data_IF_776531934226
#
_entry.id   IF_776531934226
#
_cell.length_a   1.000
_cell.length_b   1.000
_cell.length_c   1.000
_cell.angle_alpha   90.00
_cell.angle_beta   90.00
_cell.angle_gamma   90.00
#
_symmetry.space_group_name_H-M   'P 1'
#
loop_
_entity.id
_entity.type
_entity.pdbx_description
1 polymer ?
#
# COMPACT_ATOMS: atom_id res chain seq x y z
N UNK A 1 17.16 -10.35 15.55
CA UNK A 1 16.10 -10.47 15.16
C UNK A 1 15.37 -11.16 13.88
N UNK A 2 16.82 -10.79 13.11
CA UNK A 2 16.78 -11.23 11.58
C UNK A 2 17.33 -13.05 12.09
N UNK A 3 17.76 -13.47 12.41
CA UNK A 3 17.72 -15.21 12.76
C UNK A 3 16.89 -15.93 13.38
N UNK A 4 16.20 -15.27 14.49
CA UNK A 4 14.81 -15.62 14.18
C UNK A 4 13.96 -15.46 13.33
N UNK A 5 13.36 -14.22 12.61
CA UNK A 5 12.88 -14.79 11.64
C UNK A 5 12.86 -15.54 10.34
N UNK A 6 14.11 -15.48 10.20
CA UNK A 6 14.58 -16.74 8.97
C UNK A 6 14.29 -18.05 9.90
N UNK A 7 14.49 -18.31 10.80
CA UNK A 7 14.67 -19.98 11.54
C UNK A 7 13.37 -19.94 11.27
N UNK A 8 12.25 -18.57 12.12
CA UNK A 8 10.59 -19.17 11.71
C UNK A 8 10.22 -19.29 10.53
N UNK A 9 10.79 -18.71 9.70
CA UNK A 9 10.24 -19.22 7.99
C UNK A 9 10.50 -20.20 7.81
N UNK A 10 11.80 -20.88 7.86
CA UNK A 10 12.27 -22.31 7.60
C UNK A 10 11.66 -23.25 8.43
N UNK A 11 11.07 -22.85 9.86
CA UNK A 11 10.61 -23.84 10.19
C UNK A 11 8.51 -23.84 9.99
N UNK A 12 8.37 -23.23 9.33
CA UNK A 12 6.96 -22.66 8.92
C UNK A 12 7.34 -23.93 7.68
N UNK A 13 7.67 -23.59 6.37
CA UNK A 13 8.29 -24.24 5.49
C UNK A 13 8.76 -25.78 5.65
N UNK A 14 9.17 -25.75 6.56
CA UNK A 14 8.83 -27.42 7.13
C UNK A 14 8.30 -28.24 7.41
N UNK A 15 6.79 -27.56 7.83
CA UNK A 15 5.76 -28.05 8.16
C UNK A 15 4.31 -27.66 7.37
N UNK A 16 4.40 -27.13 6.36
CA UNK A 16 4.20 -27.64 5.13
C UNK A 16 3.33 -25.91 4.63
N UNK A 17 3.91 -25.03 5.94
CA UNK A 17 2.89 -23.71 5.23
C UNK A 17 3.25 -22.80 4.05
N UNK A 18 2.45 -22.62 3.83
CA UNK A 18 2.65 -21.40 2.49
C UNK A 18 3.08 -20.24 3.42
N UNK A 19 3.98 -19.58 2.43
CA UNK A 19 4.74 -18.47 3.26
C UNK A 19 4.94 -17.31 2.52
N UNK A 20 4.50 -15.80 3.19
CA UNK A 20 4.27 -14.56 2.14
C UNK A 20 5.40 -13.68 3.20
N UNK A 21 5.90 -12.77 2.58
CA UNK A 21 7.02 -11.13 3.17
C UNK A 21 5.95 -10.61 2.78
N UNK A 22 6.18 -9.22 3.79
CA UNK A 22 5.75 -8.02 3.44
C UNK A 22 7.51 -7.34 3.20
N UNK A 23 7.88 -6.42 2.56
CA UNK A 23 8.51 -5.31 2.38
C UNK A 23 8.41 -4.08 2.88
N UNK A 24 8.03 -3.84 3.60
CA UNK A 24 7.86 -1.87 3.86
C UNK A 24 9.10 -1.29 3.13
N UNK A 25 9.31 -0.91 2.17
CA UNK A 25 10.26 0.21 1.51
C UNK A 25 10.20 1.65 2.14
N UNK A 26 11.13 2.25 1.85
CA UNK A 26 12.15 3.60 2.36
C UNK A 26 13.10 4.06 1.84
N UNK A 27 13.13 5.26 1.99
CA UNK A 27 14.60 5.56 1.21
C UNK A 27 15.80 4.89 2.17
N UNK A 28 15.35 4.55 3.48
CA UNK A 28 16.54 3.66 4.47
C UNK A 28 16.92 2.63 4.41
N UNK A 29 16.03 2.08 3.66
CA UNK A 29 15.90 0.17 2.99
C UNK A 29 16.25 0.35 1.52
N UNK A 30 15.78 1.30 0.62
CA UNK A 30 15.76 0.94 -0.48
C UNK A 30 16.71 0.39 -1.42
N UNK A 31 17.66 0.78 -0.90
CA UNK A 31 19.19 -0.09 -1.47
C UNK A 31 19.21 -1.71 -1.35
N UNK A 32 18.27 -1.75 -0.42
CA UNK A 32 18.39 -2.92 0.01
C UNK A 32 17.73 -4.39 -0.91
N UNK A 33 16.13 -3.61 -1.57
CA UNK A 33 15.67 -3.78 -1.86
C UNK A 33 15.72 -5.20 -3.08
N UNK A 34 16.63 -4.85 -3.76
CA UNK A 34 16.98 -5.46 -4.85
C UNK A 34 18.18 -7.03 -4.73
N UNK A 35 18.24 -7.02 -3.39
CA UNK A 35 18.80 -8.67 -2.89
C UNK A 35 17.38 -9.25 -2.33
N UNK A 36 16.45 -8.94 -2.24
CA UNK A 36 15.26 -10.00 -1.91
C UNK A 36 15.06 -11.09 -3.10
N UNK A 37 14.89 -10.91 -4.04
CA UNK A 37 14.67 -11.61 -4.87
C UNK A 37 15.05 -13.56 -4.71
N UNK A 38 16.66 -13.07 -4.15
CA UNK A 38 17.27 -14.37 -3.81
C UNK A 38 17.27 -14.71 -2.33
N UNK A 39 17.15 -13.77 -1.31
CA UNK A 39 17.33 -14.10 0.02
C UNK A 39 15.50 -14.59 0.09
N UNK A 40 14.49 -14.49 -0.50
CA UNK A 40 13.41 -14.79 -0.80
C UNK A 40 13.19 -16.08 -1.71
N UNK A 41 13.70 -16.32 -2.85
CA UNK A 41 14.02 -18.09 -2.82
C UNK A 41 14.88 -18.84 -2.18
N UNK A 42 15.92 -18.56 -1.49
CA UNK A 42 16.69 -19.15 -0.26
C UNK A 42 15.82 -19.34 0.77
N UNK A 43 15.03 -18.93 1.04
CA UNK A 43 13.47 -19.00 2.04
C UNK A 43 12.32 -19.66 1.97
N UNK A 44 12.27 -19.91 0.62
CA UNK A 44 11.16 -20.77 -0.05
C UNK A 44 9.98 -19.89 0.28
N UNK A 45 9.96 -18.39 -0.17
CA UNK A 45 9.19 -17.76 0.11
C UNK A 45 8.24 -18.04 -0.88
N UNK A 46 6.64 -17.47 -1.06
CA UNK A 46 5.92 -18.21 -1.93
C UNK A 46 5.41 -17.00 -2.33
N UNK A 47 5.36 -16.00 -1.51
CA UNK A 47 4.54 -14.50 -2.09
C UNK A 47 5.17 -13.82 -1.67
N UNK A 48 5.28 -12.52 -2.22
CA UNK A 48 6.15 -11.14 -1.99
C UNK A 48 5.07 -9.53 -2.14
N UNK A 49 4.92 -9.07 -0.80
CA UNK A 49 4.48 -7.73 -1.19
C UNK A 49 5.50 -6.51 -0.33
N UNK A 50 5.75 -5.74 -1.98
CA UNK A 50 6.24 -4.44 -1.52
C UNK A 50 5.20 -3.42 -0.97
N UNK A 51 5.60 -2.93 0.14
CA UNK A 51 4.86 -2.24 0.65
C UNK A 51 5.69 -0.59 0.57
N UNK A 52 4.90 0.53 0.28
CA UNK A 52 5.10 1.77 0.59
C UNK A 52 4.82 2.45 1.94
N UNK A 53 6.32 2.94 2.74
CA UNK A 53 6.34 3.46 4.09
C UNK A 53 5.42 4.41 4.14
N UNK A 54 4.68 4.08 5.31
CA UNK A 54 3.61 4.92 5.80
C UNK A 54 3.92 6.35 6.44
N UNK A 55 3.65 7.23 6.81
CA UNK A 55 4.11 8.55 7.25
C UNK A 55 3.47 8.82 8.56
N UNK A 56 2.90 8.09 9.30
CA UNK A 56 2.03 8.18 10.52
C UNK A 56 2.69 7.06 11.50
N UNK A 57 2.18 7.59 12.95
CA UNK A 57 3.03 6.47 13.96
C UNK A 57 4.62 7.20 13.80
N UNK A 58 4.91 5.87 14.60
CA UNK A 58 6.73 5.91 14.51
C UNK A 58 7.30 6.34 13.63
N UNK A 59 6.97 6.72 12.17
CA UNK A 59 7.61 6.94 10.89
C UNK A 59 7.18 8.68 10.80
N UNK A 60 6.52 9.00 11.20
CA UNK A 60 6.06 10.26 11.58
C UNK A 60 6.95 11.32 11.89
N UNK A 61 8.36 11.03 13.23
CA UNK A 61 9.28 11.62 13.72
C UNK A 61 10.28 11.03 12.74
N UNK A 62 10.31 10.67 11.63
CA UNK A 62 11.41 10.90 10.43
C UNK A 62 10.62 11.77 9.67
N UNK A 63 11.70 12.73 8.90
CA UNK A 63 11.30 13.61 7.27
C UNK A 63 12.03 12.84 6.29
N UNK A 64 11.29 13.00 5.18
CA UNK A 64 12.03 12.48 4.18
C UNK A 64 12.36 11.17 3.36
N UNK A 65 11.33 10.11 4.85
CA UNK A 65 11.49 8.73 4.27
C UNK A 65 11.07 7.76 3.21
N UNK A 66 9.84 8.23 2.18
CA UNK A 66 9.38 7.92 1.74
C UNK A 66 10.09 8.14 0.05
N UNK A 67 10.15 7.17 -0.80
CA UNK A 67 10.50 7.34 -1.86
C UNK A 67 9.81 8.37 -2.67
N UNK A 68 10.74 9.25 -3.90
CA UNK A 68 10.12 10.27 -4.83
C UNK A 68 9.31 9.18 -5.81
N UNK A 69 8.61 9.84 -6.65
CA UNK A 69 8.09 9.27 -8.13
C UNK A 69 9.19 8.45 -8.69
N UNK A 70 10.00 8.89 -9.06
CA UNK A 70 11.27 8.55 -9.85
C UNK A 70 12.01 7.22 -9.03
N UNK A 71 12.46 7.46 -7.69
CA UNK A 71 13.09 5.72 -7.40
C UNK A 71 12.35 5.08 -7.24
N UNK A 72 10.92 4.89 -6.74
CA UNK A 72 10.10 4.33 -6.87
C UNK A 72 9.95 3.62 -8.51
N UNK A 73 9.40 4.17 -9.08
CA UNK A 73 9.20 3.40 -10.96
C UNK A 73 10.75 2.78 -11.08
N UNK A 74 11.91 3.40 -10.83
CA UNK A 74 13.10 3.29 -11.08
C UNK A 74 13.21 1.81 -10.15
N UNK A 75 13.15 1.55 -9.06
CA UNK A 75 13.17 0.67 -7.96
C UNK A 75 12.27 -1.05 -7.80
N UNK A 76 11.39 -0.42 -7.69
CA UNK A 76 10.15 -1.10 -7.07
C UNK A 76 9.35 -2.32 -8.51
N UNK A 77 9.29 -1.70 -9.74
CA UNK A 77 8.90 -2.88 -10.44
C UNK A 77 10.04 -3.77 -10.80
N UNK A 78 11.15 -3.40 -11.21
CA UNK A 78 12.83 -4.21 -11.71
C UNK A 78 12.58 -5.56 -10.70
N UNK A 79 12.59 -4.90 -9.30
CA UNK A 79 12.48 -5.68 -8.41
C UNK A 79 11.55 -6.89 -8.19
N UNK A 80 10.07 -6.54 -8.64
CA UNK A 80 9.10 -7.64 -8.80
C UNK A 80 9.23 -8.45 -9.99
N UNK A 81 9.41 -8.06 -10.68
CA UNK A 81 9.99 -8.61 -11.97
C UNK A 81 10.70 -9.84 -11.75
N UNK A 82 11.91 -9.28 -11.33
CA UNK A 82 13.46 -10.00 -10.64
C UNK A 82 12.71 -11.42 -9.89
N UNK A 83 11.73 -11.46 -8.71
CA UNK A 83 11.33 -12.15 -7.83
C UNK A 83 10.44 -13.18 -8.71
N UNK A 84 9.77 -12.43 -9.26
CA UNK A 84 8.34 -13.03 -10.38
C UNK A 84 9.20 -14.24 -11.26
N UNK A 85 10.50 -13.85 -11.89
CA UNK A 85 10.95 -14.98 -12.57
C UNK A 85 11.34 -15.81 -11.62
N UNK A 86 11.87 -15.97 -10.58
CA UNK A 86 12.07 -17.09 -9.95
C UNK A 86 11.02 -17.89 -9.24
N UNK A 87 10.09 -17.62 -10.14
CA UNK A 87 8.70 -18.27 -9.30
C UNK A 87 7.79 -17.78 -7.86
N UNK A 88 7.97 -16.50 -7.54
CA UNK A 88 7.64 -16.07 -6.57
C UNK A 88 6.26 -15.13 -6.54
N UNK A 89 5.31 -15.19 -6.53
CA UNK A 89 3.98 -14.15 -7.02
C UNK A 89 4.48 -13.01 -6.06
N UNK A 90 4.32 -11.67 -6.48
CA UNK A 90 4.79 -9.99 -6.25
C UNK A 90 3.19 -9.55 -6.07
N UNK A 91 3.90 -8.78 -5.14
CA UNK A 91 2.47 -7.59 -5.42
C UNK A 91 2.87 -6.92 -4.64
N UNK A 92 2.74 -5.70 -5.23
CA UNK A 92 3.21 -3.91 -5.12
C UNK A 92 1.80 -2.70 -5.66
N UNK A 93 1.89 -1.76 -4.69
CA UNK A 93 0.78 -0.31 -5.23
C UNK A 93 1.97 0.08 -6.25
N UNK A 94 0.63 0.39 -7.35
CA UNK A 94 1.32 1.21 -8.12
C UNK A 94 1.67 2.15 -7.99
N UNK A 95 1.15 2.87 -6.87
CA UNK A 95 1.47 4.36 -6.48
C UNK A 95 1.15 6.03 -7.02
N UNK A 96 1.96 5.95 -8.50
CA UNK A 96 1.81 6.94 -9.79
C UNK A 96 0.77 6.25 -10.67
N UNK A 97 -0.25 6.74 -11.31
CA UNK A 97 -0.73 6.35 -12.80
C UNK A 97 0.01 7.05 -13.39
N UNK A 98 -0.34 7.02 -14.93
CA UNK A 98 0.16 8.39 -15.94
C UNK A 98 -1.33 9.19 -16.06
N UNK A 99 -0.83 10.35 -16.49
CA UNK A 99 -1.58 11.15 -16.35
C UNK A 99 -3.38 10.98 -17.45
N UNK A 100 -2.97 9.87 -18.74
CA UNK A 100 -3.80 9.21 -19.25
C UNK A 100 -4.85 7.91 -18.28
N UNK A 101 -3.99 7.42 -17.62
CA UNK A 101 -5.00 6.37 -17.34
C UNK A 101 -6.00 6.95 -16.03
N UNK A 102 -6.94 6.08 -15.98
CA UNK A 102 -8.21 6.36 -15.52
C UNK A 102 -7.66 5.77 -13.49
N UNK A 103 -7.92 7.05 -13.12
CA UNK A 103 -8.07 6.41 -11.58
C UNK A 103 -9.39 5.74 -11.26
N UNK A 104 -9.30 4.59 -10.37
CA UNK A 104 -9.80 3.74 -9.94
C UNK A 104 -9.90 3.81 -7.74
N UNK A 105 -11.09 4.37 -6.74
CA UNK A 105 -11.07 3.97 -5.84
C UNK A 105 -11.36 2.51 -5.42
N UNK A 106 -10.66 2.22 -4.89
CA UNK A 106 -10.65 0.64 -3.73
C UNK A 106 -12.33 1.15 -3.05
N UNK A 107 -12.54 2.00 -2.10
CA UNK A 107 -13.65 2.37 -1.66
C UNK A 107 -14.78 2.00 -2.31
N UNK A 108 -14.39 1.96 -3.64
CA UNK A 108 -16.20 2.19 -4.50
C UNK A 108 -15.72 0.66 -5.33
N UNK A 109 -14.91 0.28 -5.47
CA UNK A 109 -14.61 -1.17 -6.21
C UNK A 109 -14.37 -2.06 -5.76
N UNK A 110 -13.92 -2.33 -4.66
CA UNK A 110 -13.38 -3.41 -3.79
C UNK A 110 -14.01 -3.29 -2.22
N UNK A 111 -14.70 -4.76 -1.98
CA UNK A 111 -14.76 -4.93 -0.84
C UNK A 111 -14.10 -5.36 0.53
N UNK A 112 -13.15 -4.34 0.53
CA UNK A 112 -12.62 -4.00 1.95
C UNK A 112 -13.21 -3.49 3.16
N UNK A 113 -12.76 -4.21 3.97
CA UNK A 113 -13.77 -3.66 5.58
C UNK A 113 -12.40 -3.68 6.41
N UNK A 114 -11.86 -2.33 7.22
CA UNK A 114 -11.01 -2.28 8.38
C UNK A 114 -11.58 -2.05 9.77
N UNK A 115 -12.11 -3.32 10.59
CA UNK A 115 -12.64 -3.43 11.73
C UNK A 115 -11.96 -2.88 12.69
N UNK A 116 -12.12 -1.75 13.36
CA UNK A 116 -10.80 -1.23 14.70
C UNK A 116 -11.55 -1.98 15.97
N UNK A 117 -10.89 -2.01 17.07
CA UNK A 117 -11.46 -2.24 18.48
C UNK A 117 -12.47 -1.14 19.25
N UNK A 118 -12.42 -0.18 18.45
CA UNK A 118 -13.22 1.04 18.84
C UNK A 118 -15.17 0.99 18.62
N UNK A 119 -15.02 -0.08 17.12
CA UNK A 119 -16.26 0.23 16.68
C UNK A 119 -16.58 0.63 15.23
N UNK A 120 -15.60 1.26 14.89
CA UNK A 120 -15.43 1.81 13.73
C UNK A 120 -14.51 1.09 12.43
N UNK A 121 -15.65 1.17 11.26
CA UNK A 121 -15.11 0.72 10.14
C UNK A 121 -14.39 1.51 9.18
N UNK A 122 -13.72 1.28 8.34
CA UNK A 122 -13.83 2.26 7.44
C UNK A 122 -13.18 1.14 6.01
N UNK A 123 -13.39 1.54 4.88
CA UNK A 123 -12.95 1.17 3.61
C UNK A 123 -11.63 1.33 3.28
N UNK A 124 -11.68 2.75 3.63
CA UNK A 124 -9.86 3.69 3.01
C UNK A 124 -9.47 3.53 4.70
N UNK A 125 -8.27 2.73 4.71
CA UNK A 125 -7.36 2.65 5.71
C UNK A 125 -6.63 4.22 6.28
N UNK A 126 -6.63 4.82 4.69
CA UNK A 126 -5.89 6.26 5.24
C UNK A 126 -7.57 6.99 6.42
N UNK A 127 -8.38 6.79 6.06
CA UNK A 127 -8.66 7.56 6.87
C UNK A 127 -9.36 7.03 8.58
N UNK A 128 -7.95 5.79 9.19
CA UNK A 128 -8.34 5.39 10.27
C UNK A 128 -8.21 6.81 11.67
N UNK A 129 -7.17 7.23 11.69
CA UNK A 129 -7.15 8.17 12.58
C UNK A 129 -8.12 9.96 12.12
N UNK A 130 -9.03 9.46 11.52
CA UNK A 130 -10.01 10.66 11.48
C UNK A 130 -11.11 10.26 11.99
N UNK A 131 -12.62 10.84 12.46
CA UNK A 131 -13.71 9.98 12.91
C UNK A 131 -14.66 10.28 11.01
N UNK A 132 -14.00 9.67 10.26
CA UNK A 132 -14.59 9.95 8.45
C UNK A 132 -15.27 8.27 8.34
N UNK A 133 -15.10 7.63 9.35
CA UNK A 133 -15.92 5.69 9.17
C UNK A 133 -17.00 6.20 8.55
N UNK A 134 -16.97 5.13 7.16
CA UNK A 134 -17.77 4.89 6.39
C UNK A 134 -19.63 4.01 7.28
N UNK A 135 -19.09 3.44 8.41
CA UNK A 135 -19.59 2.23 8.86
C UNK A 135 -19.12 2.04 10.56
N UNK A 136 -20.35 1.37 11.62
CA UNK A 136 -19.92 1.09 13.08
C UNK A 136 -20.31 -0.37 12.88
N UNK A 137 -19.35 -1.48 13.22
CA UNK A 137 -19.56 -2.37 14.12
C UNK A 137 -21.13 -2.13 15.46
N UNK A 138 -22.19 -2.86 15.29
CA UNK A 138 -23.19 -2.81 16.28
C UNK A 138 -23.92 -4.11 16.02
N UNK A 139 -24.18 -4.40 17.30
CA UNK A 139 -24.57 -5.95 17.75
C UNK A 139 -23.96 -7.15 16.74
N UNK A 140 -22.92 -7.09 16.42
CA UNK A 140 -22.76 -8.17 14.97
C UNK A 140 -22.92 -7.49 13.76
N UNK A 141 -23.43 -6.58 13.58
CA UNK A 141 -24.06 -5.40 12.38
C UNK A 141 -23.23 -4.22 12.14
N UNK A 142 -23.16 -4.15 10.93
CA UNK A 142 -22.47 -3.45 9.92
C UNK A 142 -23.84 -2.29 9.76
N UNK A 143 -23.34 -0.99 10.13
CA UNK A 143 -24.23 -0.13 10.01
C UNK A 143 -23.42 1.30 9.81
N UNK A 144 -24.53 1.95 8.65
CA UNK A 144 -23.53 2.77 7.73
C UNK A 144 -23.86 3.90 8.60
N UNK A 145 -23.14 5.23 8.54
CA UNK A 145 -22.95 6.32 9.24
C UNK A 145 -23.64 7.34 8.56
N UNK A 146 -24.22 8.09 8.86
CA UNK A 146 -25.17 9.47 9.27
C UNK A 146 -24.92 10.58 8.57
N UNK A 147 -23.56 10.72 9.49
CA UNK A 147 -22.59 11.71 8.92
C UNK A 147 -21.92 11.90 7.56
N UNK A 148 -21.37 13.10 7.25
CA UNK A 148 -20.20 12.99 6.10
C UNK A 148 -19.12 11.95 6.51
N UNK A 149 -18.55 11.23 5.77
CA UNK A 149 -17.80 10.10 5.75
C UNK A 149 -16.83 9.88 5.00
N UNK A 150 -15.84 8.99 4.66
CA UNK A 150 -15.24 8.52 3.64
C UNK A 150 -15.69 8.31 1.95
N UNK A 151 -17.33 7.56 1.99
CA UNK A 151 -17.99 7.03 1.24
C UNK A 151 -18.44 8.88 0.61
N UNK A 152 -18.69 9.95 0.91
CA UNK A 152 -18.69 11.12 0.39
C UNK A 152 -17.46 11.65 -0.26
N UNK A 153 -16.12 11.19 0.13
CA UNK A 153 -14.98 12.22 -0.05
C UNK A 153 -14.66 10.58 -1.42
N UNK A 154 -15.14 9.22 -1.41
CA UNK A 154 -15.10 8.47 -2.51
C UNK A 154 -16.01 8.43 -3.90
N UNK A 155 -16.50 9.50 -3.90
CA UNK A 155 -17.21 10.61 -4.80
C UNK A 155 -16.74 11.44 -5.71
N UNK A 156 -15.92 12.09 -5.01
CA UNK A 156 -14.75 13.33 -5.69
C UNK A 156 -14.18 13.12 -6.87
N UNK A 157 -14.11 13.74 -8.08
CA UNK A 157 -13.23 13.28 -8.70
C UNK A 157 -12.52 15.02 -9.07
N UNK A 158 -11.08 14.59 -8.68
CA UNK A 158 -9.80 15.26 -8.90
C UNK A 158 -8.82 15.06 -9.66
N UNK A 159 -8.08 16.30 -10.07
CA UNK A 159 -7.13 15.91 -11.60
C UNK A 159 -5.91 15.00 -10.92
N UNK A 160 -5.58 14.93 -9.27
CA UNK A 160 -4.65 14.36 -8.61
C UNK A 160 -4.69 12.83 -8.29
N UNK A 161 -5.88 12.39 -8.71
CA UNK A 161 -6.69 11.13 -8.52
C UNK A 161 -7.26 10.78 -6.85
N UNK A 162 -6.45 10.04 -6.23
CA UNK A 162 -7.11 9.47 -4.69
C UNK A 162 -7.13 11.08 -4.02
N UNK A 163 -8.28 11.10 -3.67
CA UNK A 163 -9.06 12.47 -2.94
C UNK A 163 -8.09 12.19 -1.05
N UNK A 164 -8.33 11.16 -0.89
CA UNK A 164 -7.56 10.36 0.50
C UNK A 164 -6.45 11.13 0.72
N UNK A 165 -5.64 10.50 -0.40
CA UNK A 165 -4.02 10.91 -0.16
C UNK A 165 -3.75 12.58 -0.59
N UNK A 166 -4.51 13.06 -1.20
CA UNK A 166 -4.83 14.50 -1.98
C UNK A 166 -5.31 15.34 -0.24
N UNK A 167 -6.13 14.61 1.20
CA UNK A 167 -6.44 15.16 1.79
C UNK A 167 -5.65 14.75 2.86
N UNK A 168 -4.79 14.21 3.22
CA UNK A 168 -4.25 13.36 4.23
C UNK A 168 -2.68 13.05 3.78
N UNK A 169 -2.03 12.83 3.22
CA UNK A 169 -0.68 12.75 2.62
C UNK A 169 -0.60 13.74 1.29
N UNK A 170 -0.64 15.33 1.30
CA UNK A 170 -0.36 16.49 0.19
C UNK A 170 1.01 15.90 -0.48
N UNK A 171 1.80 15.81 0.49
CA UNK A 171 3.51 15.55 0.34
C UNK A 171 3.85 14.76 -1.10
N UNK A 172 3.19 14.05 -1.30
CA UNK A 172 3.20 13.10 -2.71
C UNK A 172 2.73 13.88 -3.88
N UNK A 173 1.81 15.16 -3.93
CA UNK A 173 1.82 15.63 -4.93
C UNK A 173 2.85 16.51 -5.64
N UNK A 174 2.94 16.88 -6.80
CA UNK A 174 3.37 17.46 -7.62
C UNK A 174 2.64 18.69 -8.95
N UNK A 175 2.82 19.83 -8.79
CA UNK A 175 1.98 20.94 -9.65
C UNK A 175 2.94 21.23 -10.72
N UNK A 176 2.66 21.35 -11.87
CA UNK A 176 3.61 21.93 -12.92
C UNK A 176 3.18 23.81 -12.50
N UNK A 177 4.42 24.59 -12.76
CA UNK A 177 3.72 25.71 -12.88
C UNK A 177 2.37 26.48 -13.48
N UNK A 178 1.53 25.88 -14.26
CA UNK A 178 0.23 26.00 -14.36
C UNK A 178 -0.65 25.67 -13.51
N UNK A 179 -0.20 25.20 -12.40
CA UNK A 179 -0.59 24.24 -11.56
C UNK A 179 -1.71 23.17 -11.68
N UNK A 180 -1.46 22.33 -12.95
CA UNK A 180 -1.84 21.35 -13.06
C UNK A 180 -1.01 20.04 -12.91
N UNK A 181 -1.47 18.45 -12.04
CA UNK A 181 -1.13 17.79 -11.36
C UNK A 181 -0.09 17.28 -12.30
N UNK A 182 1.41 17.05 -12.12
CA UNK A 182 2.67 16.35 -12.89
C UNK A 182 1.81 14.60 -13.25
N UNK A 183 1.39 14.00 -12.31
CA UNK A 183 0.83 12.49 -12.39
C UNK A 183 -0.45 12.41 -11.61
N UNK A 184 -0.86 11.27 -11.37
CA UNK A 184 -2.22 11.06 -10.68
C UNK A 184 -1.68 9.90 -9.66
N UNK A 185 -2.28 10.17 -8.16
CA UNK A 185 -1.84 9.30 -7.26
C UNK A 185 -2.93 8.00 -7.69
N UNK A 186 -2.23 6.79 -7.23
CA UNK A 186 -3.22 5.82 -7.45
C UNK A 186 -3.94 5.47 -5.84
N UNK A 187 -4.99 4.36 -6.24
CA UNK A 187 -5.42 3.67 -4.35
C UNK A 187 -4.42 3.04 -4.29
N UNK A 188 -3.74 3.26 -2.78
CA UNK A 188 -2.89 2.33 -2.69
C UNK A 188 -3.81 0.81 -2.08
N UNK A 189 -4.35 0.41 -2.23
CA UNK A 189 -5.24 -0.99 -2.06
C UNK A 189 -5.49 -1.41 -3.11
N UNK A 190 -5.40 -0.57 -4.57
CA UNK A 190 -5.21 -1.02 -5.70
C UNK A 190 -3.79 -1.49 -6.06
N UNK A 191 -3.37 -2.72 -6.21
CA UNK A 191 -2.19 -3.44 -6.37
C UNK A 191 -2.02 -3.93 -7.80
N UNK A 192 -0.61 -4.04 -8.26
CA UNK A 192 -0.19 -5.07 -9.24
C UNK A 192 0.19 -5.94 -8.89
N UNK A 193 -0.12 -7.15 -9.34
CA UNK A 193 -0.01 -8.94 -8.77
C UNK A 193 1.18 -8.91 -10.54
N UNK A 194 2.22 -9.73 -10.33
CA UNK A 194 2.97 -9.98 -11.03
C UNK A 194 3.15 -11.83 -10.80
N UNK A 195 3.08 -12.31 -11.85
CA UNK A 195 3.67 -14.13 -11.57
C UNK A 195 4.37 -14.98 -12.91
N UNK A 196 5.07 -15.52 -12.84
CA UNK A 196 5.36 -16.00 -13.56
C UNK A 196 4.93 -17.45 -14.47
#
# INVERSE_FOLDING_TARGET
CFDACTSGIRNARQKGFYTSLIYTVSRLNAHELFQMPKLLKDLGIDRFFIQVIGIRGKSAQHTDIQLSRREWLDIVPKTAEAAAELGITVTYPKVFLDPKEPFECAGRVADNYFVFPNGRVYRCPLCEDFPLHGMRLENNRLIESRKISENELFLLDISEGCVMNRLIQPENLSYSQDRKAEYKIACCMLKEEISN
#
